data_IF_586077246554
#
_entry.id   IF_586077246554
#
_cell.length_a   1.000
_cell.length_b   1.000
_cell.length_c   1.000
_cell.angle_alpha   90.00
_cell.angle_beta   90.00
_cell.angle_gamma   90.00
#
_symmetry.space_group_name_H-M   'P 1'
#
loop_
_entity.id
_entity.type
_entity.pdbx_description
1 polymer ?
#
# COMPACT_ATOMS: atom_id res chain seq x y z
N UNK A 1 -8.57 -13.01 -28.15
CA UNK A 1 -9.23 -12.33 -26.71
C UNK A 1 -8.13 -10.91 -26.57
N UNK A 2 -8.34 -10.00 -27.26
CA UNK A 2 -7.60 -8.96 -26.96
C UNK A 2 -7.37 -8.53 -25.68
N UNK A 3 -6.48 -8.32 -25.21
CA UNK A 3 -5.68 -7.75 -23.85
C UNK A 3 -5.98 -6.35 -23.91
N UNK A 4 -7.04 -5.95 -23.39
CA UNK A 4 -6.99 -4.29 -22.62
C UNK A 4 -6.06 -4.06 -21.92
N UNK A 5 -5.04 -3.43 -22.05
CA UNK A 5 -4.01 -3.12 -21.19
C UNK A 5 -4.66 -2.45 -20.23
N UNK A 6 -4.89 -2.69 -18.75
CA UNK A 6 -5.50 -1.64 -17.93
C UNK A 6 -4.58 -0.79 -17.11
N UNK A 7 -3.98 -0.22 -17.33
CA UNK A 7 -3.32 1.40 -17.45
C UNK A 7 -3.41 1.95 -15.64
N UNK A 8 -2.54 1.51 -14.84
CA UNK A 8 -2.89 1.79 -13.80
C UNK A 8 -1.92 3.07 -13.49
N UNK A 9 -2.81 4.43 -12.82
CA UNK A 9 -2.26 5.29 -12.63
C UNK A 9 -2.68 5.60 -10.79
N UNK A 10 -1.47 6.63 -10.18
CA UNK A 10 -1.72 7.45 -9.08
C UNK A 10 -0.98 8.60 -8.45
N UNK A 11 -1.51 9.75 -8.15
CA UNK A 11 -1.09 11.00 -8.12
C UNK A 11 -0.17 10.92 -6.71
N UNK A 12 1.01 11.14 -6.34
CA UNK A 12 1.64 11.57 -5.68
C UNK A 12 2.13 12.60 -5.36
N UNK A 13 1.78 13.06 -3.69
CA UNK A 13 2.42 14.37 -3.11
C UNK A 13 3.93 14.04 -3.33
N UNK A 14 5.24 14.59 -3.63
CA UNK A 14 6.91 13.90 -3.12
C UNK A 14 7.51 15.16 -2.61
N UNK A 15 8.08 14.79 -1.78
CA UNK A 15 9.44 15.91 -1.03
C UNK A 15 10.38 14.95 -1.70
N UNK A 16 10.70 15.90 -2.62
CA UNK A 16 11.94 15.57 -4.14
C UNK A 16 13.54 15.83 -3.04
N UNK A 17 13.52 16.87 -1.72
CA UNK A 17 14.49 17.26 -1.81
C UNK A 17 14.91 15.98 -0.26
N UNK A 18 14.02 15.23 0.52
CA UNK A 18 14.38 14.35 1.18
C UNK A 18 14.20 12.84 0.56
N UNK A 19 13.49 13.03 -0.68
CA UNK A 19 13.25 11.77 -1.78
C UNK A 19 11.95 11.15 -0.75
N UNK A 20 11.15 11.71 -0.41
CA UNK A 20 10.25 10.92 0.66
C UNK A 20 8.21 11.19 -0.10
N UNK A 21 7.70 10.21 -0.29
CA UNK A 21 6.55 10.36 -0.42
C UNK A 21 5.85 10.81 0.46
N UNK A 22 4.59 11.70 0.78
CA UNK A 22 3.90 12.32 1.38
C UNK A 22 2.34 11.69 1.41
N UNK A 23 1.83 11.90 0.61
CA UNK A 23 0.75 11.02 0.12
C UNK A 23 0.80 10.80 -1.38
N UNK A 24 -0.26 9.81 -1.30
CA UNK A 24 -0.36 8.93 -2.38
C UNK A 24 -2.58 8.96 -2.64
N UNK A 25 -2.69 9.07 -3.70
CA UNK A 25 -4.24 9.42 -4.25
C UNK A 25 -4.15 8.54 -5.43
N UNK A 26 -5.01 7.03 -5.11
CA UNK A 26 -5.29 6.11 -5.67
C UNK A 26 -6.93 5.94 -6.29
N UNK A 27 -7.18 4.95 -7.53
CA UNK A 27 -8.11 4.87 -7.35
C UNK A 27 -8.48 3.17 -6.56
N UNK A 28 -9.58 3.07 -6.19
CA UNK A 28 -10.41 1.67 -5.48
C UNK A 28 -9.30 0.33 -6.48
N UNK A 29 -9.32 0.14 -7.70
CA UNK A 29 -9.33 -0.79 -7.99
C UNK A 29 -7.21 -0.78 -7.52
N UNK A 30 -6.30 -0.01 -6.95
CA UNK A 30 -5.71 -0.40 -6.71
C UNK A 30 -5.41 -0.65 -5.35
N UNK A 31 -5.98 0.46 -4.93
CA UNK A 31 -5.89 -0.25 -3.29
C UNK A 31 -6.49 -1.93 -3.10
N UNK A 32 -7.49 -1.98 -3.69
CA UNK A 32 -7.94 -3.25 -3.70
C UNK A 32 -6.72 -4.35 -3.92
N UNK A 33 -6.06 -3.90 -5.25
CA UNK A 33 -5.29 -4.83 -5.84
C UNK A 33 -3.71 -5.09 -4.30
N UNK A 34 -3.30 -4.07 -4.20
CA UNK A 34 -2.22 -3.72 -3.18
C UNK A 34 -2.49 -4.68 -1.91
N UNK A 35 -3.56 -4.48 -1.42
CA UNK A 35 -4.78 -5.02 0.23
C UNK A 35 -4.61 -6.46 -0.57
N UNK A 36 -5.02 -6.87 -1.83
CA UNK A 36 -5.15 -8.19 -1.87
C UNK A 36 -3.98 -8.87 -1.97
N UNK A 37 -3.07 -8.37 -2.77
CA UNK A 37 -1.57 -8.79 -2.61
C UNK A 37 -0.80 -9.05 -1.26
N UNK A 38 -1.14 -8.08 -0.64
CA UNK A 38 -0.57 -8.15 0.56
C UNK A 38 -1.46 -8.56 1.59
N UNK A 39 -2.81 -9.78 1.12
CA UNK A 39 -4.16 -9.89 2.63
C UNK A 39 -2.82 -11.46 3.32
N UNK A 40 -1.93 -11.93 2.56
CA UNK A 40 -1.54 -13.30 3.02
C UNK A 40 -0.40 -12.97 3.96
N UNK A 41 0.58 -12.29 4.04
CA UNK A 41 1.80 -11.66 4.39
C UNK A 41 1.38 -10.69 5.29
N UNK A 42 0.09 -10.15 5.06
CA UNK A 42 0.17 -8.89 6.41
C UNK A 42 -0.49 -9.72 7.69
N UNK A 43 -1.17 -10.59 7.59
CA UNK A 43 -1.06 -11.34 8.50
C UNK A 43 -0.04 -11.84 9.70
N UNK A 44 0.96 -12.06 9.00
CA UNK A 44 2.32 -12.50 9.54
C UNK A 44 2.96 -11.42 10.11
N UNK A 45 3.24 -10.15 9.32
CA UNK A 45 3.48 -8.85 9.58
C UNK A 45 3.40 -8.33 10.56
N UNK A 46 1.85 -8.56 10.63
CA UNK A 46 1.29 -8.04 11.73
C UNK A 46 1.57 -8.80 13.11
N UNK A 47 0.88 -10.30 12.90
CA UNK A 47 1.50 -11.16 14.26
C UNK A 47 3.19 -10.50 14.86
N UNK A 48 4.27 -10.60 13.77
CA UNK A 48 5.44 -10.24 14.05
C UNK A 48 5.58 -8.88 14.72
N UNK A 49 5.18 -7.67 14.08
CA UNK A 49 5.32 -6.70 14.80
C UNK A 49 4.46 -6.39 15.95
N UNK A 50 3.14 -7.24 16.70
CA UNK A 50 2.67 -7.21 17.44
C UNK A 50 3.47 -7.88 18.66
N UNK A 51 4.20 -8.66 18.68
CA UNK A 51 5.30 -8.76 19.46
C UNK A 51 6.71 -7.61 19.47
N UNK A 52 6.74 -7.28 18.93
CA UNK A 52 7.99 -6.40 19.02
C UNK A 52 7.84 -5.02 19.11
N UNK A 53 6.13 -4.50 19.07
CA UNK A 53 5.94 -2.72 19.49
C UNK A 53 4.96 -2.95 17.46
N UNK A 54 3.64 -2.55 17.77
CA UNK A 54 3.26 -2.17 16.21
C UNK A 54 3.65 -0.88 16.17
N UNK A 55 3.82 -0.49 14.81
CA UNK A 55 4.63 0.32 13.92
C UNK A 55 3.81 1.23 13.15
N UNK A 56 3.47 2.63 13.01
CA UNK A 56 2.82 3.09 11.69
C UNK A 56 1.29 3.61 12.21
N UNK A 57 0.65 2.86 10.87
CA UNK A 57 -0.85 2.87 10.71
C UNK A 57 -1.59 1.62 11.00
N UNK A 58 -0.66 0.24 11.20
CA UNK A 58 -1.34 -1.11 11.05
C UNK A 58 -1.88 -1.20 12.11
N UNK A 59 -1.46 -0.52 13.19
CA UNK A 59 -2.15 -1.10 14.63
C UNK A 59 -3.75 0.04 14.61
N UNK A 60 -3.97 0.49 13.55
CA UNK A 60 -5.06 1.72 13.63
C UNK A 60 -6.64 0.93 12.49
N UNK A 61 -5.72 -0.27 11.35
CA UNK A 61 -6.52 -1.26 10.91
C UNK A 61 -7.12 -2.33 11.94
#
# INVERSE_FOLDING_TARGET
MASSSTKVSMKLLIDTKNGKVLFAEASKAVVDFLLNLLCLPIGTVVKLLSSNGMVGSLGNL
#
